data_IF_626597526562
#
_entry.id   IF_626597526562
#
_cell.length_a   1.000
_cell.length_b   1.000
_cell.length_c   1.000
_cell.angle_alpha   90.00
_cell.angle_beta   90.00
_cell.angle_gamma   90.00
#
_symmetry.space_group_name_H-M   'P 1'
#
loop_
_entity.id
_entity.type
_entity.pdbx_description
1 polymer ?
#
# COMPACT_ATOMS: atom_id res chain seq x y z
N UNK A 1 3.22 6.12 17.74
CA UNK A 1 4.60 5.08 17.24
C UNK A 1 3.34 4.36 16.06
N UNK A 2 3.89 4.22 15.32
CA UNK A 2 3.05 3.17 14.00
C UNK A 2 3.32 2.04 14.52
N UNK A 3 2.45 1.48 14.62
CA UNK A 3 3.20 -0.28 14.84
C UNK A 3 2.70 -0.90 13.58
N UNK A 4 3.66 -1.80 13.50
CA UNK A 4 3.84 -3.27 12.14
C UNK A 4 3.33 -4.14 12.92
N UNK A 5 2.25 -4.58 11.78
CA UNK A 5 2.04 -6.22 11.65
C UNK A 5 2.83 -7.29 10.77
N UNK A 6 3.30 -7.91 11.24
CA UNK A 6 3.40 -9.17 9.91
C UNK A 6 2.83 -10.03 9.74
N UNK A 7 2.31 -10.32 8.77
CA UNK A 7 1.39 -11.77 8.33
C UNK A 7 1.59 -12.18 6.99
N UNK A 8 1.03 -13.71 6.64
CA UNK A 8 1.91 -14.25 5.57
C UNK A 8 0.59 -13.67 4.95
N UNK A 9 1.06 -13.75 3.52
CA UNK A 9 -0.24 -13.64 1.89
C UNK A 9 -0.10 -15.13 1.34
N UNK A 10 -0.84 -16.20 1.75
CA UNK A 10 -0.81 -17.60 1.52
C UNK A 10 -0.66 -17.85 -0.15
N UNK A 11 -1.74 -16.64 -0.84
CA UNK A 11 -2.34 -16.70 -2.12
C UNK A 11 -1.12 -16.28 -2.84
N UNK A 12 -0.22 -15.62 -2.24
CA UNK A 12 0.77 -14.70 -3.27
C UNK A 12 2.28 -15.79 -2.21
N UNK A 13 2.33 -16.39 -1.51
CA UNK A 13 3.50 -17.47 -0.80
C UNK A 13 4.01 -16.20 -0.25
N UNK A 14 4.16 -14.99 0.67
CA UNK A 14 5.09 -14.00 1.07
C UNK A 14 4.63 -13.63 2.08
N UNK A 15 5.55 -13.06 2.70
CA UNK A 15 4.88 -12.01 3.99
C UNK A 15 4.27 -10.68 3.31
N UNK A 16 3.70 -10.26 3.92
CA UNK A 16 3.07 -8.78 4.20
C UNK A 16 3.71 -7.90 5.62
N UNK A 17 4.18 -6.70 5.45
CA UNK A 17 3.96 -6.11 6.64
C UNK A 17 3.07 -4.70 6.85
N UNK A 18 2.00 -4.68 7.33
CA UNK A 18 0.91 -3.86 7.60
C UNK A 18 1.15 -2.74 8.99
N UNK A 19 0.75 -1.46 8.20
CA UNK A 19 0.85 -0.04 8.97
C UNK A 19 -0.84 0.57 8.79
N UNK A 20 -1.27 0.56 10.11
CA UNK A 20 -2.74 0.87 10.51
C UNK A 20 -2.40 2.47 10.67
N UNK A 21 -3.54 3.10 9.56
CA UNK A 21 -3.46 4.56 9.90
C UNK A 21 -4.92 5.22 8.94
N UNK A 22 -5.36 6.09 9.85
CA UNK A 22 -6.41 6.72 9.76
C UNK A 22 -7.40 5.60 9.28
N UNK A 23 -7.63 5.14 9.91
CA UNK A 23 -8.74 3.77 9.85
C UNK A 23 -8.59 2.71 8.89
N UNK A 24 -7.50 2.96 8.10
CA UNK A 24 -7.54 1.85 6.56
C UNK A 24 -5.68 1.52 7.33
N UNK A 25 -5.64 -0.04 6.81
CA UNK A 25 -4.58 -1.06 7.25
C UNK A 25 -3.77 -0.70 5.56
N UNK A 26 -2.64 -0.30 5.88
CA UNK A 26 -1.82 -0.19 4.50
C UNK A 26 -0.45 -1.17 4.55
N UNK A 27 -0.29 -1.83 3.35
CA UNK A 27 0.68 -3.26 3.28
C UNK A 27 1.58 -2.94 2.43
N UNK A 28 2.95 -3.60 2.70
CA UNK A 28 3.86 -3.83 1.83
C UNK A 28 4.59 -5.29 1.48
N UNK A 29 4.33 -5.82 0.32
CA UNK A 29 4.92 -7.15 0.40
C UNK A 29 6.32 -7.77 0.30
N UNK A 30 7.17 -8.15 1.21
CA UNK A 30 8.20 -8.42 1.01
C UNK A 30 8.85 -9.20 0.77
N UNK A 31 8.29 -9.71 -0.73
CA UNK A 31 9.45 -10.71 -1.95
C UNK A 31 9.65 -9.76 -2.70
N UNK A 32 9.00 -8.47 -3.02
CA UNK A 32 9.44 -7.90 -4.07
C UNK A 32 8.93 -5.94 -3.88
N UNK A 33 8.45 -5.53 -2.83
CA UNK A 33 8.24 -4.35 -1.87
C UNK A 33 7.10 -3.28 -2.52
N UNK A 34 6.05 -4.13 -3.27
CA UNK A 34 5.52 -3.41 -3.91
C UNK A 34 3.77 -3.02 -2.62
N UNK A 35 3.49 -2.07 -3.03
CA UNK A 35 2.25 -1.94 -1.64
C UNK A 35 1.30 -1.38 -2.20
N UNK A 36 -0.04 -1.36 -1.48
CA UNK A 36 -1.25 -1.32 -2.06
C UNK A 36 -1.96 -0.23 -1.82
N UNK A 37 -1.32 0.36 -2.97
CA UNK A 37 -1.34 1.45 -3.67
C UNK A 37 -3.32 2.09 -3.35
N UNK A 38 -4.11 1.52 -3.11
CA UNK A 38 -5.28 2.06 -3.37
C UNK A 38 -5.77 2.15 -1.99
N UNK A 39 -5.06 1.25 -0.90
CA UNK A 39 -5.10 1.69 0.33
C UNK A 39 -4.20 2.96 0.89
N UNK A 40 -3.09 2.91 0.01
CA UNK A 40 -2.50 4.17 0.60
C UNK A 40 -3.12 4.94 0.34
N UNK A 41 -3.72 5.28 -0.77
CA UNK A 41 -4.40 6.79 -1.13
C UNK A 41 -6.16 6.71 -0.60
N UNK A 42 -6.14 6.04 0.38
CA UNK A 42 -7.23 5.93 1.13
C UNK A 42 -6.55 6.70 2.38
N UNK A 43 -5.80 6.12 2.63
CA UNK A 43 -5.37 6.99 4.29
C UNK A 43 -5.03 8.50 3.84
N UNK A 44 -4.75 8.92 2.27
CA UNK A 44 -5.38 10.42 2.04
C UNK A 44 -6.17 10.88 1.82
N UNK A 45 -7.70 10.09 2.21
CA UNK A 45 -8.85 10.41 1.97
C UNK A 45 -9.08 11.26 0.17
N UNK A 46 -8.02 10.39 -0.53
CA UNK A 46 -8.37 10.35 -1.66
C UNK A 46 -9.70 10.49 -2.53
N UNK A 47 -10.24 11.01 -2.81
CA UNK A 47 -11.52 10.81 -3.44
C UNK A 47 -11.75 9.50 -4.30
N UNK A 48 -12.60 8.29 -4.32
CA UNK A 48 -12.57 6.87 -5.15
C UNK A 48 -12.30 7.54 -7.44
N UNK A 49 -12.86 8.47 -7.70
CA UNK A 49 -12.46 8.36 -8.99
C UNK A 49 -10.96 9.24 -9.25
N UNK A 50 -10.99 10.38 -8.27
CA UNK A 50 -8.75 10.66 -8.42
C UNK A 50 -8.07 9.73 -8.08
N UNK A 51 -8.46 8.84 -6.99
CA UNK A 51 -7.69 7.36 -6.61
C UNK A 51 -7.69 6.51 -7.94
N UNK A 52 -8.65 5.69 -8.69
CA UNK A 52 -8.96 5.58 -9.64
C UNK A 52 -7.85 5.75 -10.99
N UNK A 53 -8.19 7.08 -11.31
CA UNK A 53 -7.24 7.39 -12.42
C UNK A 53 -5.85 7.60 -12.11
N UNK A 54 -5.67 7.71 -11.07
CA UNK A 54 -4.09 7.37 -10.86
C UNK A 54 -3.42 6.16 -10.68
N UNK A 55 -4.20 5.37 -10.15
CA UNK A 55 -3.84 3.94 -9.98
C UNK A 55 -3.90 3.11 -11.39
N UNK A 56 -4.68 3.72 -12.31
CA UNK A 56 -5.14 3.46 -13.88
C UNK A 56 -3.48 3.52 -14.85
N UNK A 57 -3.00 4.75 -14.63
CA UNK A 57 -2.10 4.67 -14.96
C UNK A 57 -0.58 4.85 -14.73
N UNK A 58 -0.77 4.19 -13.54
CA UNK A 58 0.70 3.61 -13.23
C UNK A 58 0.82 2.45 -14.27
N UNK A 59 2.17 1.91 -14.85
CA UNK A 59 2.81 1.15 -15.85
C UNK A 59 2.39 0.05 -15.59
N UNK A 60 3.51 -0.13 -14.07
CA UNK A 60 3.72 -1.32 -12.98
C UNK A 60 2.98 -1.34 -11.91
N UNK A 61 2.04 -2.08 -11.92
CA UNK A 61 0.88 -2.61 -11.43
C UNK A 61 0.43 -3.80 -11.05
N UNK A 62 0.01 -4.48 -10.08
CA UNK A 62 -0.45 -5.91 -9.85
C UNK A 62 -1.72 -5.74 -9.39
N UNK A 63 -2.92 -6.15 -9.63
CA UNK A 63 -4.27 -6.04 -9.63
C UNK A 63 -4.69 -7.29 -8.94
N UNK A 64 -5.01 -7.31 -7.68
CA UNK A 64 -5.89 -8.64 -6.33
C UNK A 64 -7.28 -8.03 -6.12
N UNK A 65 -8.29 -8.65 -7.36
CA UNK A 65 -9.52 -8.58 -6.89
C UNK A 65 -10.14 -9.34 -6.01
N UNK A 66 -9.46 -10.49 -5.25
CA UNK A 66 -10.00 -11.64 -4.58
C UNK A 66 -9.40 -11.84 -3.30
N UNK A 67 -9.48 -12.36 -2.11
CA UNK A 67 -8.80 -12.88 -1.12
C UNK A 67 -9.26 -11.49 -0.24
N UNK A 68 -8.30 -11.46 1.06
CA UNK A 68 -8.76 -11.02 2.05
C UNK A 68 -9.24 -9.28 1.81
N UNK A 69 -9.80 -8.59 2.43
CA UNK A 69 -10.25 -7.21 1.94
C UNK A 69 -9.31 -6.11 2.36
N UNK A 70 -8.13 -6.34 2.98
CA UNK A 70 -6.90 -5.17 2.99
C UNK A 70 -5.92 -5.60 2.05
N UNK A 71 -5.67 -6.47 1.39
CA UNK A 71 -4.69 -7.09 0.32
C UNK A 71 -5.67 -6.68 -1.00
N UNK A 72 -6.65 -6.31 -1.21
CA UNK A 72 -7.48 -6.39 -2.56
C UNK A 72 -7.53 -5.04 -2.65
N UNK A 73 -6.84 -4.79 -3.96
CA UNK A 73 -6.96 -3.53 -4.46
C UNK A 73 -5.39 -3.52 -5.49
N UNK A 74 -4.86 -2.33 -5.97
CA UNK A 74 -3.96 -1.89 -7.01
C UNK A 74 -2.72 -1.69 -5.78
N UNK A 75 -1.67 -2.73 -6.34
CA UNK A 75 -0.62 -2.86 -6.08
C UNK A 75 0.79 -2.44 -6.80
N UNK A 76 1.66 -1.39 -5.99
CA UNK A 76 2.30 -0.05 -7.15
C UNK A 76 3.97 -0.29 -6.71
N UNK A 77 5.21 -0.27 -7.23
CA UNK A 77 6.39 -0.31 -6.64
C UNK A 77 6.55 0.43 -5.66
N UNK A 78 7.14 0.32 -4.66
CA UNK A 78 7.55 0.90 -3.50
C UNK A 78 8.23 2.48 -3.96
N UNK A 79 9.26 3.01 -4.52
CA UNK A 79 9.30 4.51 -5.30
C UNK A 79 8.30 5.04 -5.58
N UNK A 80 7.16 4.43 -6.23
CA UNK A 80 5.94 5.10 -6.65
C UNK A 80 4.61 5.21 -5.66
N UNK A 81 4.63 3.97 -4.75
CA UNK A 81 4.06 4.49 -3.93
C UNK A 81 4.39 5.49 -2.85
N UNK A 82 5.62 5.69 -2.58
CA UNK A 82 6.70 6.33 -1.85
C UNK A 82 6.41 8.33 -2.31
N UNK A 83 6.77 8.22 -3.39
CA UNK A 83 6.70 9.46 -4.04
C UNK A 83 4.86 10.04 -3.87
N UNK A 84 4.01 9.03 -3.96
CA UNK A 84 2.91 9.45 -3.71
C UNK A 84 2.40 10.11 -2.38
N UNK A 85 2.68 8.86 -1.50
CA UNK A 85 2.97 9.25 0.14
C UNK A 85 3.34 11.13 0.36
N UNK A 86 4.54 10.98 -0.17
CA UNK A 86 5.42 12.62 0.03
C UNK A 86 4.32 13.48 -0.63
N UNK A 87 4.08 13.03 -1.57
CA UNK A 87 3.08 14.14 -2.24
C UNK A 87 1.94 14.88 -1.57
N UNK A 88 1.02 13.60 -0.96
CA UNK A 88 -0.55 13.50 0.18
C UNK A 88 0.37 14.04 1.03
N UNK A 89 1.08 13.96 1.90
CA UNK A 89 1.74 14.50 3.25
C UNK A 89 1.72 12.96 3.89
N UNK A 90 1.58 12.36 3.61
CA UNK A 90 1.13 10.66 4.83
C UNK A 90 2.27 9.86 5.04
N UNK A 91 3.63 10.58 4.51
CA UNK A 91 4.64 9.33 4.73
C UNK A 91 5.26 9.21 6.15
N UNK A 92 4.90 10.18 6.94
CA UNK A 92 4.99 10.20 8.30
C UNK A 92 4.07 8.82 9.73
N UNK A 93 2.79 8.83 8.35
CA UNK A 93 1.83 8.12 8.91
C UNK A 93 2.07 6.63 8.69
N UNK A 94 2.60 6.85 7.83
CA UNK A 94 3.31 5.21 6.91
C UNK A 94 4.52 5.00 7.78
N UNK A 95 5.39 4.95 7.93
CA UNK A 95 6.57 5.21 7.88
C UNK A 95 7.35 4.16 8.07
N UNK A 96 7.30 3.13 8.82
CA UNK A 96 7.67 1.56 8.64
C UNK A 96 7.10 1.02 7.22
N UNK A 97 6.44 1.30 6.82
CA UNK A 97 6.61 0.76 5.54
C UNK A 97 7.22 1.64 4.54
N UNK A 98 8.15 2.72 4.21
CA UNK A 98 8.91 3.48 3.92
C UNK A 98 10.30 3.34 4.09
N UNK A 99 10.81 2.36 5.18
CA UNK A 99 12.16 2.04 4.94
C UNK A 99 12.64 0.90 4.38
N UNK A 100 13.77 1.41 3.52
CA UNK A 100 13.69 0.67 2.77
C UNK A 100 14.56 -0.98 2.99
N UNK A 101 15.14 -1.49 4.13
CA UNK A 101 15.35 -2.70 4.91
C UNK A 101 14.29 -2.67 5.88
N UNK A 102 13.17 -3.38 6.20
CA UNK A 102 12.10 -3.44 6.83
C UNK A 102 12.12 -4.94 7.37
#
# INVERSE_FOLDING_TARGET
RPRVTTTMWEDEKTLCYQVDANGVSVVRRADNNMINGTKLLNVAQMTRGRRDGILKSEKIRHVVKIGSMHLKGVWIPFERALAMAQREGIVDLLYPLFVRDI
#
